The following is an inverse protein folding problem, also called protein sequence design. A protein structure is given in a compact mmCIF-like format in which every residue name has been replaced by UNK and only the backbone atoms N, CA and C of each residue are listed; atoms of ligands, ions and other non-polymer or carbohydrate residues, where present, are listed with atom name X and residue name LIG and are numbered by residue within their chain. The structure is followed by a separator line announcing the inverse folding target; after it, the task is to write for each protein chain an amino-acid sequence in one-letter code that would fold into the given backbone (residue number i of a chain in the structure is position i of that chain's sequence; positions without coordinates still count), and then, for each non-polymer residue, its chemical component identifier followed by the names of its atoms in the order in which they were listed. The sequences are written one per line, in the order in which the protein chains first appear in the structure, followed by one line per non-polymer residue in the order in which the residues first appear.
data_IF_640427748715
#
_entry.id   IF_640427748715
#
_cell.length_a   1.000
_cell.length_b   1.000
_cell.length_c   1.000
_cell.angle_alpha   90.00
_cell.angle_beta   90.00
_cell.angle_gamma   90.00
#
_symmetry.space_group_name_H-M   'P 1'
#
loop_
_entity.id
_entity.type
_entity.pdbx_description
1 polymer ?
#
# COMPACT_ATOMS: atom_id res chain seq x y z
N UNK A 1 -48.61 43.30 -40.95
CA UNK A 1 -47.40 43.64 -41.34
C UNK A 1 -46.29 44.15 -40.45
N UNK A 2 -45.28 43.75 -40.66
CA UNK A 2 -43.93 44.16 -39.48
C UNK A 2 -43.39 43.77 -38.45
N UNK A 3 -42.82 42.52 -38.15
CA UNK A 3 -41.20 43.00 -37.69
C UNK A 3 -41.01 43.80 -36.06
N UNK A 4 -40.74 42.56 -35.12
CA UNK A 4 -39.47 42.16 -34.60
C UNK A 4 -38.71 43.96 -33.71
N UNK A 5 -38.33 43.80 -33.33
CA UNK A 5 -37.11 42.98 -32.09
C UNK A 5 -36.93 43.74 -30.54
N UNK A 6 -36.44 42.13 -30.24
CA UNK A 6 -35.71 42.22 -29.27
C UNK A 6 -35.98 43.17 -27.85
N UNK A 7 -35.48 43.16 -26.18
CA UNK A 7 -34.03 42.21 -25.41
C UNK A 7 -34.37 42.34 -24.13
N UNK A 8 -34.70 41.73 -23.47
CA UNK A 8 -34.28 41.55 -21.89
C UNK A 8 -34.87 40.13 -21.39
N UNK A 9 -34.14 39.33 -21.15
CA UNK A 9 -34.35 37.82 -20.68
C UNK A 9 -32.74 37.12 -21.13
N UNK A 10 -32.33 37.31 -19.94
CA UNK A 10 -31.72 36.02 -19.22
C UNK A 10 -31.09 36.95 -18.02
N UNK A 11 -31.91 36.87 -16.87
CA UNK A 11 -31.10 37.02 -15.41
C UNK A 11 -32.23 36.21 -14.42
N UNK A 12 -31.33 34.71 -15.02
CA UNK A 12 -31.43 33.59 -14.06
C UNK A 12 -30.16 33.09 -14.10
N UNK A 13 -29.51 34.01 -13.54
CA UNK A 13 -28.32 33.01 -12.43
C UNK A 13 -28.92 31.98 -11.37
N UNK A 14 -28.64 30.89 -12.22
CA UNK A 14 -28.93 29.53 -11.70
C UNK A 14 -27.79 29.74 -10.94
N UNK A 15 -27.43 29.89 -9.78
CA UNK A 15 -26.32 29.52 -9.08
C UNK A 15 -26.34 28.40 -8.59
N UNK A 16 -25.89 27.37 -9.54
CA UNK A 16 -25.97 26.08 -9.20
C UNK A 16 -24.17 25.90 -7.89
N UNK A 17 -25.40 26.24 -6.95
CA UNK A 17 -24.83 25.41 -5.51
C UNK A 17 -23.70 24.46 -5.83
N UNK A 18 -22.84 24.31 -6.26
CA UNK A 18 -21.77 23.12 -5.73
C UNK A 18 -21.67 22.79 -4.05
N UNK A 19 -22.75 21.67 -3.84
CA UNK A 19 -22.56 21.27 -2.73
C UNK A 19 -21.37 20.18 -3.36
N UNK A 20 -20.49 20.67 -3.14
CA UNK A 20 -19.85 19.26 -2.82
C UNK A 20 -20.05 18.56 -1.98
N UNK A 21 -20.80 17.35 -2.53
CA UNK A 21 -21.29 16.24 -2.16
C UNK A 21 -19.78 15.56 -1.30
N UNK A 22 -19.32 15.84 0.26
CA UNK A 22 -18.41 15.15 0.38
C UNK A 22 -19.02 13.73 0.47
N UNK A 23 -18.84 12.62 -0.41
CA UNK A 23 -19.26 11.65 -0.92
C UNK A 23 -17.85 10.56 0.30
N UNK A 24 -18.40 10.80 1.42
CA UNK A 24 -17.03 9.70 2.19
C UNK A 24 -17.96 8.33 1.61
N UNK A 25 -17.74 7.94 0.30
CA UNK A 25 -17.36 6.54 -0.18
C UNK A 25 -16.18 6.24 0.00
N UNK A 26 -15.78 5.60 1.56
CA UNK A 26 -14.17 5.52 1.64
C UNK A 26 -14.01 4.65 0.00
N UNK A 27 -13.24 5.09 -0.67
CA UNK A 27 -12.42 4.58 -1.65
C UNK A 27 -11.34 3.71 -0.98
N UNK A 28 -11.35 2.19 -1.23
CA UNK A 28 -10.72 1.22 -0.97
C UNK A 28 -8.83 1.87 -1.57
N UNK A 29 -7.59 1.63 -0.38
CA UNK A 29 -6.32 1.55 -1.19
C UNK A 29 -6.37 0.86 -2.50
N UNK A 30 -5.56 1.62 -3.31
CA UNK A 30 -5.19 1.41 -4.55
C UNK A 30 -3.67 0.56 -4.61
N UNK A 31 -3.64 -0.67 -5.28
CA UNK A 31 -2.25 -1.11 -5.70
C UNK A 31 -2.16 -1.35 -6.92
N UNK A 32 -1.65 -0.76 -7.89
CA UNK A 32 -1.45 -1.15 -9.25
C UNK A 32 -2.50 -0.54 -10.52
N UNK A 33 -3.35 0.45 -9.71
CA UNK A 33 -4.46 0.92 -10.33
C UNK A 33 -6.27 -0.28 -10.04
N UNK A 34 -5.38 -1.08 -8.97
CA UNK A 34 -6.72 -1.97 -8.54
C UNK A 34 -6.59 -1.92 -7.47
N UNK A 35 -7.89 -1.79 -6.80
CA UNK A 35 -8.45 -1.78 -5.35
C UNK A 35 -7.90 -2.72 -4.70
N UNK A 36 -7.82 -2.97 -3.47
CA UNK A 36 -7.27 -4.06 -2.53
C UNK A 36 -8.78 -4.46 -2.39
N UNK A 37 -9.97 -5.00 -3.08
CA UNK A 37 -10.78 -5.46 -2.61
C UNK A 37 -11.32 -6.44 -3.36
N UNK A 38 -12.46 -7.21 -2.89
CA UNK A 38 -13.01 -8.29 -3.06
C UNK A 38 -12.37 -10.07 -2.38
N UNK A 39 -12.90 -11.01 -3.40
CA UNK A 39 -12.41 -12.20 -2.59
C UNK A 39 -10.81 -12.76 -3.22
N UNK A 40 -10.07 -13.06 -2.63
CA UNK A 40 -8.68 -13.00 -2.66
C UNK A 40 -8.70 -13.71 -4.16
N UNK A 41 -8.89 -14.64 -4.60
CA UNK A 41 -8.81 -15.59 -6.19
C UNK A 41 -9.37 -14.37 -7.19
N UNK A 42 -10.26 -13.35 -6.74
CA UNK A 42 -10.65 -12.54 -7.72
C UNK A 42 -9.44 -11.62 -7.69
N UNK A 43 -9.22 -11.08 -6.35
CA UNK A 43 -7.96 -10.22 -6.64
C UNK A 43 -6.82 -10.45 -7.18
N UNK A 44 -6.26 -11.77 -7.05
CA UNK A 44 -5.44 -12.23 -7.78
C UNK A 44 -5.77 -12.52 -8.96
N UNK A 45 -6.70 -12.99 -9.42
CA UNK A 45 -6.92 -12.71 -11.15
C UNK A 45 -6.79 -11.51 -11.60
N UNK A 46 -6.97 -10.16 -10.81
CA UNK A 46 -6.44 -9.08 -11.05
C UNK A 46 -5.29 -8.58 -11.37
N UNK A 47 -4.50 -9.45 -10.43
CA UNK A 47 -2.96 -9.63 -10.61
C UNK A 47 -2.28 -10.43 -11.75
N UNK A 48 -2.94 -11.28 -11.79
CA UNK A 48 -2.30 -12.12 -13.08
C UNK A 48 -2.70 -11.45 -14.40
N UNK A 49 -3.50 -10.61 -14.49
CA UNK A 49 -3.85 -9.91 -15.84
C UNK A 49 -3.11 -9.00 -16.01
N UNK A 50 -2.34 -7.97 -14.78
CA UNK A 50 -0.95 -7.16 -14.97
C UNK A 50 0.29 -7.74 -15.29
N UNK A 51 0.12 -9.25 -15.42
CA UNK A 51 1.54 -10.04 -15.69
C UNK A 51 1.71 -10.62 -14.49
N UNK A 52 1.70 -10.79 -13.52
CA UNK A 52 2.10 -11.13 -12.14
C UNK A 52 1.70 -12.71 -12.44
N UNK A 53 2.38 -13.90 -12.03
CA UNK A 53 2.54 -15.53 -11.83
C UNK A 53 2.31 -16.20 -10.36
N UNK A 54 0.92 -16.71 -10.69
CA UNK A 54 0.61 -17.12 -9.11
C UNK A 54 2.01 -18.30 -8.78
N UNK A 55 2.12 -18.25 -7.43
CA UNK A 55 3.40 -19.20 -7.07
C UNK A 55 2.41 -20.47 -6.43
N UNK A 56 1.81 -19.89 -4.98
CA UNK A 56 1.48 -20.91 -3.83
C UNK A 56 0.19 -20.24 -3.60
N UNK A 57 -0.77 -21.21 -3.43
CA UNK A 57 -1.98 -20.69 -2.75
C UNK A 57 -2.82 -21.29 -1.36
N UNK A 58 -2.60 -20.71 -0.56
CA UNK A 58 -2.69 -20.56 1.17
C UNK A 58 -4.67 -20.14 1.25
N UNK A 59 -4.98 -20.84 2.22
CA UNK A 59 -6.27 -20.72 2.94
C UNK A 59 -6.69 -18.84 3.11
N UNK A 60 -5.34 -18.72 3.36
CA UNK A 60 -6.02 -16.73 3.67
C UNK A 60 -4.83 -16.00 3.02
N UNK A 61 -4.26 -16.41 1.62
CA UNK A 61 -3.01 -16.21 1.50
C UNK A 61 -2.71 -16.39 -0.10
N UNK A 62 -2.39 -16.15 -0.73
CA UNK A 62 -1.81 -16.18 -2.89
C UNK A 62 -0.49 -15.71 -2.38
N UNK A 63 0.41 -16.57 -2.97
CA UNK A 63 2.29 -16.09 -3.41
C UNK A 63 2.26 -15.94 -4.77
N UNK A 64 2.88 -14.99 -5.45
CA UNK A 64 2.91 -14.16 -6.82
C UNK A 64 4.39 -13.83 -7.15
N UNK A 65 4.93 -14.25 -8.24
CA UNK A 65 5.87 -13.63 -8.47
C UNK A 65 5.30 -12.75 -10.25
N UNK A 66 6.54 -11.89 -10.43
CA UNK A 66 6.72 -10.99 -11.61
C UNK A 66 7.75 -9.53 -11.34
N UNK A 67 7.00 -8.72 -11.84
CA UNK A 67 7.88 -7.55 -12.31
C UNK A 67 7.35 -6.25 -11.21
N UNK A 68 7.49 -5.46 -10.39
CA UNK A 68 7.34 -4.54 -10.25
C UNK A 68 8.70 -3.58 -9.75
N UNK A 69 8.07 -2.02 -10.37
CA UNK A 69 9.82 -1.07 -9.97
C UNK A 69 10.46 -1.20 -11.10
N UNK A 70 10.39 -1.87 -12.03
CA UNK A 70 11.50 -2.73 -13.26
C UNK A 70 12.15 -3.50 -12.28
N UNK A 71 11.96 -4.47 -11.30
CA UNK A 71 12.83 -5.22 -10.40
C UNK A 71 12.09 -6.35 -10.34
N UNK A 72 12.79 -7.19 -10.56
CA UNK A 72 11.76 -8.78 -9.91
C UNK A 72 11.10 -8.77 -8.82
N UNK A 73 10.23 -9.26 -8.22
CA UNK A 73 9.79 -9.27 -7.12
C UNK A 73 9.20 -10.72 -6.81
N UNK A 74 8.68 -11.04 -5.27
CA UNK A 74 7.65 -11.74 -5.00
C UNK A 74 6.53 -10.58 -4.18
N UNK A 75 5.39 -11.09 -4.58
CA UNK A 75 4.00 -10.35 -3.74
C UNK A 75 3.48 -11.64 -3.27
N UNK A 76 2.77 -11.24 -2.04
CA UNK A 76 1.76 -11.91 -1.07
C UNK A 76 0.79 -11.13 -0.78
N UNK A 77 -0.29 -11.17 -1.09
CA UNK A 77 -1.50 -11.17 -0.80
C UNK A 77 -2.29 -11.80 -0.02
N UNK A 78 -2.69 -11.53 1.13
CA UNK A 78 -3.44 -11.59 2.51
C UNK A 78 -5.12 -11.14 2.30
N UNK A 79 -5.99 -12.00 2.77
CA UNK A 79 -7.14 -12.15 3.02
C UNK A 79 -7.47 -12.73 4.31
N UNK A 80 -9.26 -11.71 4.43
CA UNK A 80 -9.45 -12.54 5.90
C UNK A 80 -9.86 -13.51 5.86
N UNK A 81 -9.50 -14.28 7.38
CA UNK A 81 -9.82 -16.22 7.38
C UNK A 81 -11.13 -16.54 6.99
N UNK A 82 -12.32 -15.88 7.54
CA UNK A 82 -13.82 -16.50 6.91
C UNK A 82 -14.17 -15.37 5.76
N UNK A 83 -14.76 -14.45 5.57
CA UNK A 83 -14.79 -13.89 4.45
C UNK A 83 -13.55 -14.08 2.99
N UNK A 84 -12.86 -14.48 3.20
CA UNK A 84 -11.79 -14.29 1.90
C UNK A 84 -11.28 -12.98 1.16
N UNK A 85 -11.56 -12.20 2.17
CA UNK A 85 -11.65 -10.55 1.21
C UNK A 85 -10.37 -10.17 1.54
N UNK A 86 -9.80 -9.85 0.50
CA UNK A 86 -8.31 -9.53 0.45
C UNK A 86 -7.95 -7.80 1.10
N UNK A 87 -7.42 -7.66 1.96
CA UNK A 87 -7.16 -6.51 2.80
C UNK A 87 -5.42 -5.97 2.83
N UNK A 88 -4.58 -6.81 2.18
CA UNK A 88 -2.75 -6.65 2.17
C UNK A 88 -2.45 -6.72 1.14
N UNK A 89 -1.40 -6.60 0.28
CA UNK A 89 -0.14 -6.45 -0.65
C UNK A 89 1.13 -6.64 0.00
N UNK A 90 2.08 -7.32 0.36
CA UNK A 90 3.36 -7.18 0.49
C UNK A 90 4.15 -7.24 -0.70
N UNK A 91 4.64 -6.32 -1.29
CA UNK A 91 5.62 -6.71 -2.61
C UNK A 91 6.99 -6.56 -2.40
N UNK A 92 7.96 -7.46 -2.61
CA UNK A 92 8.97 -8.13 -1.63
C UNK A 92 10.05 -7.93 -2.97
N UNK A 93 10.92 -7.59 -2.91
CA UNK A 93 12.72 -7.20 -3.74
C UNK A 93 13.37 -7.96 -3.62
N UNK A 94 14.17 -8.75 -4.50
CA UNK A 94 15.42 -9.80 -4.25
C UNK A 94 15.87 -8.89 -3.03
N UNK A 95 16.97 -10.12 -2.42
CA UNK A 95 17.67 -9.79 -1.08
C UNK A 95 19.21 -9.15 -1.63
N UNK A 96 19.68 -8.05 -1.09
CA UNK A 96 20.75 -7.36 -1.59
C UNK A 96 21.65 -7.54 -0.46
N UNK A 97 22.86 -8.26 -1.08
CA UNK A 97 23.96 -8.02 0.61
C UNK A 97 24.80 -7.09 -0.05
N UNK A 98 24.35 -5.77 -0.28
CA UNK A 98 25.03 -4.41 -0.30
C UNK A 98 24.07 -3.39 0.65
N UNK A 99 24.80 -2.87 1.85
CA UNK A 99 23.93 -2.02 2.68
C UNK A 99 23.81 -0.54 1.65
N UNK A 100 25.01 0.04 1.23
CA UNK A 100 24.86 1.00 0.19
C UNK A 100 23.96 1.05 -0.54
N UNK A 101 23.89 -0.34 -0.82
CA UNK A 101 22.70 -0.80 -2.22
C UNK A 101 20.93 -0.76 -1.85
N UNK A 102 20.93 -1.12 -0.44
CA UNK A 102 19.68 -1.49 0.29
C UNK A 102 19.18 0.36 0.55
N UNK A 103 20.24 1.40 0.81
CA UNK A 103 20.13 2.35 1.64
C UNK A 103 19.56 3.17 0.50
N UNK A 104 20.25 3.18 -0.57
CA UNK A 104 20.04 4.13 -1.83
C UNK A 104 18.69 4.07 -2.19
N UNK A 105 18.77 2.33 -2.47
CA UNK A 105 17.26 2.12 -3.17
C UNK A 105 16.08 2.66 -2.37
N UNK A 106 16.13 2.51 -0.88
CA UNK A 106 15.27 2.46 -0.22
C UNK A 106 14.71 3.98 0.33
N UNK A 107 15.94 5.12 0.08
CA UNK A 107 15.89 6.30 -0.01
C UNK A 107 15.16 6.75 -1.71
N UNK A 108 15.86 6.33 -2.70
CA UNK A 108 15.11 6.64 -3.99
C UNK A 108 13.26 6.22 -4.14
N UNK A 109 13.33 5.10 -2.89
CA UNK A 109 11.38 4.74 -3.26
C UNK A 109 10.61 5.72 -2.49
N UNK A 110 11.69 5.84 -1.38
CA UNK A 110 10.11 7.15 -0.11
C UNK A 110 10.41 8.18 -0.87
N UNK A 111 11.72 8.84 -1.62
CA UNK A 111 11.15 9.80 -2.43
C UNK A 111 10.13 9.91 -3.73
N UNK A 112 10.05 8.78 -4.06
CA UNK A 112 8.75 8.26 -4.95
C UNK A 112 7.66 8.28 -4.51
N UNK A 113 7.70 7.55 -2.91
CA UNK A 113 5.88 7.42 -2.52
C UNK A 113 5.97 9.19 -1.75
N UNK A 114 6.88 9.74 -1.54
CA UNK A 114 6.72 11.20 -0.90
C UNK A 114 5.78 12.06 -2.39
N UNK A 115 6.35 11.68 -3.69
CA UNK A 115 5.50 11.94 -4.55
C UNK A 115 4.41 11.39 -4.87
N UNK A 116 4.13 10.33 -4.70
CA UNK A 116 2.30 9.94 -4.82
C UNK A 116 2.00 10.70 -3.41
N UNK A 117 2.13 10.27 -2.44
CA UNK A 117 1.67 10.55 -1.40
C UNK A 117 1.35 11.40 -0.31
N UNK A 118 2.44 12.64 -0.73
CA UNK A 118 3.12 13.96 0.09
C UNK A 118 4.47 12.91 1.18
N UNK A 119 4.83 14.27 1.91
CA UNK A 119 5.77 14.27 3.14
C UNK A 119 5.04 13.51 4.43
N UNK A 120 5.63 12.58 4.88
CA UNK A 120 4.97 11.95 5.98
C UNK A 120 6.32 12.10 7.06
N UNK A 121 5.85 12.88 8.63
CA UNK A 121 6.59 12.65 9.67
C UNK A 121 6.63 11.30 10.33
N UNK A 122 6.18 9.97 9.88
CA UNK A 122 6.38 9.00 10.06
C UNK A 122 7.20 8.17 9.42
N UNK A 123 8.74 8.08 9.89
CA UNK A 123 9.89 7.64 8.77
C UNK A 123 10.63 7.28 9.85
N UNK A 124 11.42 6.69 10.16
CA UNK A 124 12.51 6.29 10.77
C UNK A 124 13.42 5.61 10.30
N UNK A 125 14.92 5.98 10.65
CA UNK A 125 15.97 6.08 10.53
C UNK A 125 17.20 5.89 11.32
N UNK A 126 17.38 4.72 12.04
CA UNK A 126 18.38 4.28 12.81
C UNK A 126 19.34 3.61 13.34
N UNK A 127 20.63 3.59 14.23
CA UNK A 127 21.45 2.49 14.57
C UNK A 127 21.11 2.54 16.26
N UNK A 128 21.16 1.03 16.69
CA UNK A 128 21.01 1.01 18.25
C UNK A 128 22.44 0.65 18.46
N UNK A 129 22.78 0.63 19.70
CA UNK A 129 24.07 0.41 20.23
C UNK A 129 23.99 -0.88 20.18
N UNK A 130 24.95 -1.99 20.18
CA UNK A 130 26.79 -1.20 19.77
C UNK A 130 26.71 -0.49 18.47
N UNK A 131 26.07 -0.77 17.41
CA UNK A 131 26.17 -0.67 16.12
C UNK A 131 26.15 0.94 15.69
N UNK A 132 26.74 1.17 14.66
CA UNK A 132 26.56 2.55 14.26
C UNK A 132 27.03 2.95 12.71
N UNK A 133 25.96 3.34 11.71
CA UNK A 133 26.52 3.26 10.53
C UNK A 133 27.88 4.08 10.37
N UNK A 134 28.21 3.37 9.26
CA UNK A 134 29.67 3.22 8.76
C UNK A 134 30.86 2.69 9.62
N UNK A 135 30.18 1.27 10.77
CA UNK A 135 31.21 0.51 11.01
C UNK A 135 31.40 -0.66 10.62
N UNK A 136 31.06 -0.86 9.32
CA UNK A 136 31.16 -2.02 8.82
C UNK A 136 30.46 -3.14 8.98
N UNK A 137 29.12 -3.51 10.26
CA UNK A 137 28.15 -4.17 10.42
C UNK A 137 26.73 -3.66 10.34
N UNK A 138 26.75 -2.91 8.83
CA UNK A 138 25.37 -2.54 8.82
C UNK A 138 24.28 -3.89 8.32
N UNK A 139 24.44 -4.50 8.00
CA UNK A 139 23.62 -5.74 7.37
C UNK A 139 23.92 -7.33 8.47
N UNK A 140 24.75 -6.83 9.64
CA UNK A 140 24.59 -7.51 10.95
C UNK A 140 23.66 -6.97 11.81
N UNK A 141 23.87 -5.20 11.99
CA UNK A 141 22.78 -4.35 12.76
C UNK A 141 21.23 -4.74 12.28
N UNK A 142 21.61 -4.87 11.19
CA UNK A 142 19.65 -5.08 9.71
C UNK A 142 19.35 -6.19 10.76
N UNK A 143 20.08 -7.65 10.48
CA UNK A 143 19.91 -9.01 10.97
C UNK A 143 19.25 -9.26 12.83
N UNK A 144 19.70 -8.40 13.71
CA UNK A 144 19.90 -8.24 14.74
C UNK A 144 18.76 -7.19 15.25
N UNK A 145 18.06 -6.64 14.12
CA UNK A 145 17.00 -5.88 14.45
C UNK A 145 17.58 -4.56 15.46
N UNK A 146 19.14 -4.42 14.99
CA UNK A 146 19.47 -3.27 15.42
C UNK A 146 19.51 -1.94 14.27
N UNK A 147 19.19 -2.42 13.65
CA UNK A 147 19.03 -1.11 12.23
C UNK A 147 17.83 -0.83 11.85
N UNK A 148 17.13 0.38 11.97
CA UNK A 148 15.67 0.28 11.12
C UNK A 148 15.75 1.80 10.37
N UNK A 149 15.29 1.13 9.27
CA UNK A 149 15.01 2.25 7.63
C UNK A 149 13.37 2.00 7.69
N UNK A 150 12.46 2.86 7.92
CA UNK A 150 11.20 2.74 7.38
C UNK A 150 10.33 3.63 7.05
N UNK A 151 9.60 4.27 6.06
CA UNK A 151 8.70 5.40 6.49
C UNK A 151 7.14 4.84 5.77
N UNK A 152 6.19 5.22 6.54
CA UNK A 152 4.79 4.87 6.65
C UNK A 152 3.93 6.54 5.91
N UNK A 153 3.60 6.21 5.11
CA UNK A 153 2.03 6.75 5.25
C UNK A 153 0.75 6.20 5.46
N UNK A 154 0.31 7.06 6.20
CA UNK A 154 -1.18 6.84 7.01
C UNK A 154 -2.30 7.39 5.81
N UNK A 155 -2.90 7.00 5.43
CA UNK A 155 -3.74 7.45 4.15
C UNK A 155 -5.25 7.36 4.63
N UNK A 156 -6.53 7.89 4.35
CA UNK A 156 -7.69 8.01 4.44
C UNK A 156 -8.37 6.14 4.51
N UNK A 157 -7.75 5.89 3.44
CA UNK A 157 -8.09 4.77 2.58
C UNK A 157 -7.24 3.32 2.84
N UNK A 158 -6.29 3.61 3.39
CA UNK A 158 -5.35 2.74 4.35
C UNK A 158 -3.79 3.16 4.27
N UNK A 159 -2.85 2.20 4.51
CA UNK A 159 -1.46 2.05 4.96
C UNK A 159 -0.82 2.02 3.91
N UNK A 160 0.27 2.34 4.09
CA UNK A 160 1.04 2.25 2.57
C UNK A 160 2.75 2.31 3.29
N UNK A 161 3.76 1.47 3.71
CA UNK A 161 5.04 1.92 4.13
C UNK A 161 5.68 0.80 2.82
N UNK A 162 7.13 1.32 3.20
CA UNK A 162 8.55 0.80 2.74
C UNK A 162 9.45 0.69 3.52
N UNK A 163 9.81 -0.49 3.85
CA UNK A 163 11.12 -0.39 4.72
C UNK A 163 12.31 -1.51 4.27
N UNK A 164 13.34 -1.56 4.58
CA UNK A 164 14.67 -2.17 4.93
C UNK A 164 14.47 -3.43 5.59
N UNK A 165 14.46 -4.72 5.62
CA UNK A 165 13.48 -6.03 6.49
C UNK A 165 14.92 -6.55 6.61
N UNK A 166 14.83 -7.40 8.02
CA UNK A 166 16.07 -7.89 8.50
C UNK A 166 16.62 -9.13 7.37
N UNK A 167 16.13 -9.30 7.17
CA UNK A 167 16.18 -10.53 5.75
C UNK A 167 17.13 -9.96 4.32
N UNK A 168 17.64 -8.84 5.05
CA UNK A 168 18.14 -7.47 3.67
C UNK A 168 17.15 -7.59 2.37
N UNK A 169 16.00 -6.99 2.83
CA UNK A 169 14.86 -7.38 1.26
C UNK A 169 14.41 -5.75 1.34
N UNK A 170 13.61 -5.40 0.16
CA UNK A 170 13.48 -3.94 0.75
C UNK A 170 11.22 -4.52 0.25
N UNK A 171 10.84 -4.55 1.48
CA UNK A 171 9.41 -4.94 1.09
C UNK A 171 8.42 -3.51 1.09
N UNK A 172 7.42 -3.70 0.18
CA UNK A 172 6.31 -2.38 -0.09
C UNK A 172 5.23 -3.17 0.61
N UNK A 173 4.63 -2.39 1.29
CA UNK A 173 3.29 -2.77 2.28
C UNK A 173 2.44 -2.32 1.77
N UNK A 174 1.14 -2.69 1.48
CA UNK A 174 -0.49 -1.58 1.17
C UNK A 174 -1.51 -2.42 1.57
N UNK A 175 -1.87 -1.45 2.79
CA UNK A 175 -3.23 -2.03 4.19
C UNK A 175 -4.23 -1.89 3.75
N UNK A 176 -5.56 -2.05 3.39
CA UNK A 176 -6.75 -1.20 3.10
C UNK A 176 -7.31 -1.44 4.68
N UNK A 177 -7.21 0.00 4.41
CA UNK A 177 -8.16 0.00 6.46
C UNK A 177 -9.59 -0.25 6.00
N UNK A 178 -10.43 -0.68 5.26
CA UNK A 178 -11.97 -1.37 5.12
C UNK A 178 -11.82 -2.85 5.66
N UNK A 179 -11.38 -3.27 4.56
CA UNK A 179 -10.55 -4.88 4.67
C UNK A 179 -9.95 -5.68 5.98
N UNK A 180 -9.03 -4.36 6.06
CA UNK A 180 -8.30 -4.67 7.51
C UNK A 180 -9.46 -4.95 8.95
N UNK A 181 -10.51 -3.71 8.67
CA UNK A 181 -11.59 -3.92 9.93
C UNK A 181 -12.19 -5.18 9.96
N UNK A 182 -12.26 -5.65 8.31
CA UNK A 182 -12.79 -7.24 8.52
C UNK A 182 -12.35 -8.51 9.08
N UNK A 183 -11.03 -8.55 8.54
CA UNK A 183 -9.82 -8.91 9.06
C UNK A 183 -9.78 -9.02 10.89
N UNK A 184 -9.75 -8.09 11.12
CA UNK A 184 -9.56 -7.47 12.41
C UNK A 184 -11.06 -8.48 13.58
N UNK A 185 -12.26 -8.24 13.08
CA UNK A 185 -13.29 -8.70 13.28
C UNK A 185 -13.94 -9.87 13.51
N UNK A 186 -13.20 -10.64 12.76
CA UNK A 186 -13.42 -11.91 12.00
C UNK A 186 -12.15 -12.69 13.11
N UNK A 187 -11.16 -11.96 13.40
CA UNK A 187 -10.04 -12.25 14.21
C UNK A 187 -10.12 -12.57 15.63
N UNK A 188 -10.89 -11.26 16.26
CA UNK A 188 -11.53 -11.31 17.06
C UNK A 188 -13.00 -12.49 17.85
N UNK A 189 -13.57 -12.17 16.79
CA UNK A 189 -14.87 -13.10 17.11
C UNK A 189 -13.90 -14.58 17.56
N UNK A 190 -13.25 -15.16 16.36
CA UNK A 190 -12.32 -16.47 16.52
C UNK A 190 -12.00 -16.40 18.06
N UNK A 191 -11.19 -15.36 18.28
CA UNK A 191 -10.71 -15.89 20.36
C UNK A 191 -11.68 -15.48 21.39
N UNK A 192 -13.32 -14.70 20.74
CA UNK A 192 -13.94 -14.73 21.54
C UNK A 192 -14.94 -16.40 21.70
N UNK A 193 -14.81 -17.00 20.60
CA UNK A 193 -15.19 -18.91 20.50
C UNK A 193 -14.45 -19.68 21.20
N UNK A 194 -13.32 -19.52 21.35
CA UNK A 194 -12.38 -20.40 21.98
C UNK A 194 -12.06 -19.67 23.48
N UNK A 195 -12.63 -18.77 23.96
CA UNK A 195 -12.61 -18.62 25.64
C UNK A 195 -14.03 -18.91 25.82
#
# INVERSE_FOLDING_TARGET
MKKILLLITCLLVISVNIIAQDNNISSHLIFKNIPIDGKLDEFVAKLENEGFSVNDKFDAAASLSGEFVNKQCTILVCASPKTKIAYMVIVTLPEDNSWRSLKRDYFNFKEQYEKKYGKTNDSENYFSKPYYEGDGYELQALKNEKCSYRTRWNLKEGKVMVHISSDCKIPFVYMDNINRKIYDSECQSKVQDDI
#
